data_IF_021587562480
#
_entry.id   IF_021587562480
#
_cell.length_a   1.000
_cell.length_b   1.000
_cell.length_c   1.000
_cell.angle_alpha   90.00
_cell.angle_beta   90.00
_cell.angle_gamma   90.00
#
_symmetry.space_group_name_H-M   'P 1'
#
loop_
_entity.id
_entity.type
_entity.pdbx_description
1 polymer ?
#
# COMPACT_ATOMS: atom_id res chain seq x y z
N UNK A 1 -3.91 41.88 -14.73
CA UNK A 1 -5.73 42.02 -15.46
C UNK A 1 -6.37 41.94 -13.86
N UNK A 2 -7.34 43.04 -14.52
CA UNK A 2 -7.93 43.89 -13.15
C UNK A 2 -8.91 42.80 -12.26
N UNK A 3 -8.72 41.81 -12.32
CA UNK A 3 -9.65 41.30 -10.96
C UNK A 3 -9.05 41.10 -9.89
N UNK A 4 -7.86 41.81 -9.56
CA UNK A 4 -7.38 41.93 -8.04
C UNK A 4 -7.95 42.41 -6.90
N UNK A 5 -9.33 43.15 -7.42
CA UNK A 5 -10.38 43.38 -6.19
C UNK A 5 -11.21 42.82 -5.84
N UNK A 6 -11.47 41.60 -6.31
CA UNK A 6 -12.78 40.17 -5.96
C UNK A 6 -11.84 39.14 -5.81
N UNK A 7 -11.74 39.14 -4.30
CA UNK A 7 -11.46 37.33 -3.52
C UNK A 7 -11.68 36.29 -4.38
N UNK A 8 -13.47 36.44 -4.51
CA UNK A 8 -13.82 35.62 -5.01
C UNK A 8 -13.56 34.75 -6.47
N UNK A 9 -13.58 36.03 -7.07
CA UNK A 9 -13.43 35.37 -8.31
C UNK A 9 -11.66 35.02 -8.39
N UNK A 10 -10.79 35.84 -7.67
CA UNK A 10 -9.31 35.33 -7.52
C UNK A 10 -9.05 33.97 -7.26
N UNK A 11 -9.79 33.51 -6.58
CA UNK A 11 -10.13 32.25 -5.89
C UNK A 11 -10.47 31.23 -6.54
N UNK A 12 -11.72 31.51 -7.35
CA UNK A 12 -12.39 30.54 -8.50
C UNK A 12 -11.30 30.54 -9.37
N UNK A 13 -11.17 31.10 -10.19
CA UNK A 13 -9.57 31.45 -11.05
C UNK A 13 -8.72 30.31 -10.42
N UNK A 14 -7.36 30.40 -9.86
CA UNK A 14 -6.77 29.81 -8.65
C UNK A 14 -7.33 27.90 -8.97
N UNK A 15 -8.39 27.92 -8.29
CA UNK A 15 -8.90 26.62 -8.22
C UNK A 15 -9.49 25.74 -9.78
N UNK A 16 -10.35 26.53 -10.38
CA UNK A 16 -10.24 26.42 -11.95
C UNK A 16 -9.21 25.82 -12.16
N UNK A 17 -8.25 26.75 -12.91
CA UNK A 17 -6.79 26.58 -13.08
C UNK A 17 -5.96 25.26 -12.56
N UNK A 18 -5.96 24.87 -11.20
CA UNK A 18 -5.84 23.75 -10.45
C UNK A 18 -6.59 22.47 -10.93
N UNK A 19 -7.66 22.96 -11.09
CA UNK A 19 -8.87 21.16 -11.57
C UNK A 19 -8.58 21.05 -12.82
N UNK A 20 -8.10 22.13 -14.15
CA UNK A 20 -7.39 21.47 -14.91
C UNK A 20 -6.18 21.44 -15.26
N UNK A 21 -5.48 21.51 -14.27
CA UNK A 21 -4.34 21.19 -13.46
C UNK A 21 -3.34 21.66 -14.64
N UNK A 22 -3.32 23.17 -15.24
CA UNK A 22 -1.82 24.29 -15.45
C UNK A 22 -2.15 24.98 -14.47
N UNK A 23 -0.37 24.29 -13.65
CA UNK A 23 -0.48 24.74 -12.62
C UNK A 23 0.62 25.98 -12.50
N UNK A 24 1.42 25.55 -13.59
CA UNK A 24 2.51 26.83 -13.95
C UNK A 24 1.64 28.03 -13.41
N UNK A 25 0.37 27.89 -14.46
CA UNK A 25 -0.49 29.58 -14.56
C UNK A 25 -1.08 30.11 -13.54
N UNK A 26 -2.08 28.24 -12.68
CA UNK A 26 -2.31 28.82 -11.40
C UNK A 26 -1.21 29.02 -10.21
N UNK A 27 -0.06 28.96 -9.90
CA UNK A 27 1.24 29.74 -9.62
C UNK A 27 1.58 30.88 -9.78
N UNK A 28 1.20 31.52 -11.61
CA UNK A 28 1.80 32.85 -11.53
C UNK A 28 0.33 33.56 -11.27
N UNK A 29 -0.79 33.14 -11.65
CA UNK A 29 -1.97 33.94 -11.16
C UNK A 29 -1.92 34.38 -9.30
N UNK A 30 -1.18 33.48 -8.91
CA UNK A 30 -1.06 33.39 -7.56
C UNK A 30 0.05 34.58 -7.30
N UNK A 31 1.00 34.26 -8.22
CA UNK A 31 2.05 35.76 -7.83
C UNK A 31 2.09 36.98 -8.09
N UNK A 32 1.18 36.78 -9.26
CA UNK A 32 0.74 38.31 -9.84
C UNK A 32 -0.41 38.49 -8.53
N UNK A 33 -1.11 38.27 -7.83
CA UNK A 33 -2.50 38.85 -7.03
C UNK A 33 -1.96 39.67 -5.74
N UNK A 34 -2.56 40.56 -5.89
CA UNK A 34 -2.03 41.84 -4.86
C UNK A 34 -2.41 41.23 -3.58
N UNK A 35 -3.90 40.74 -3.02
CA UNK A 35 -4.02 40.23 -2.35
C UNK A 35 -4.28 38.29 -2.02
N UNK A 36 -3.77 37.41 -1.22
CA UNK A 36 -3.69 36.06 -1.69
C UNK A 36 -4.26 35.74 0.23
N UNK A 37 -5.31 35.32 0.08
CA UNK A 37 -5.93 34.51 1.66
C UNK A 37 -5.47 32.74 1.64
N UNK A 38 -5.69 32.51 2.81
CA UNK A 38 -5.68 31.02 3.03
C UNK A 38 -6.30 30.53 2.14
N UNK A 39 -7.86 30.45 1.46
CA UNK A 39 -7.99 29.62 0.38
C UNK A 39 -7.48 29.49 -1.22
N UNK A 40 -6.81 30.71 -1.32
CA UNK A 40 -5.81 30.44 -2.63
C UNK A 40 -4.56 29.87 -2.27
N UNK A 41 -4.06 29.96 -0.93
CA UNK A 41 -3.12 29.36 -0.60
C UNK A 41 -2.99 27.52 -0.49
N UNK A 42 -4.17 27.24 -0.18
CA UNK A 42 -4.77 25.97 -0.15
C UNK A 42 -5.18 25.68 -1.03
N UNK A 43 -5.75 26.19 -2.35
CA UNK A 43 -6.36 25.80 -3.44
C UNK A 43 -4.98 25.27 -4.35
N UNK A 44 -3.82 25.72 -3.91
CA UNK A 44 -2.58 26.06 -5.00
C UNK A 44 -1.96 25.19 -4.24
N UNK A 45 -1.29 24.82 -3.31
CA UNK A 45 -1.16 23.90 -2.49
C UNK A 45 -1.98 22.10 -2.79
N UNK A 46 -3.10 22.38 -2.70
CA UNK A 46 -3.95 20.64 -2.76
C UNK A 46 -3.74 20.59 -4.25
N UNK A 47 -3.34 21.60 -5.39
CA UNK A 47 -2.76 21.36 -6.82
C UNK A 47 -1.85 20.62 -7.25
N UNK A 48 -0.58 21.17 -6.33
CA UNK A 48 0.60 20.59 -6.84
C UNK A 48 0.51 19.15 -5.92
N UNK A 49 -0.05 19.36 -4.43
CA UNK A 49 0.08 17.72 -3.93
C UNK A 49 -1.08 16.72 -5.10
N UNK A 50 -1.73 16.95 -5.47
CA UNK A 50 -2.53 16.04 -6.52
C UNK A 50 -2.02 15.67 -7.68
N UNK A 51 -1.02 16.47 -7.83
CA UNK A 51 -0.29 16.28 -9.45
C UNK A 51 1.28 15.28 -8.49
N UNK A 52 1.53 15.24 -7.12
CA UNK A 52 2.55 14.91 -7.00
C UNK A 52 3.77 15.34 -6.87
N UNK A 53 3.38 16.53 -7.02
CA UNK A 53 4.38 18.02 -7.28
C UNK A 53 5.02 18.49 -5.53
N UNK A 54 5.64 17.51 -4.76
CA UNK A 54 5.63 17.65 -3.66
C UNK A 54 6.59 18.83 -3.01
N UNK A 55 7.46 19.10 -3.11
CA UNK A 55 8.79 20.10 -3.17
C UNK A 55 8.25 21.33 -3.63
N UNK A 56 7.47 21.74 -4.17
CA UNK A 56 6.47 22.76 -4.92
C UNK A 56 5.68 23.07 -4.23
N UNK A 57 4.91 21.84 -3.73
CA UNK A 57 3.74 22.36 -2.15
C UNK A 57 4.36 22.51 -1.05
N UNK A 58 5.22 22.06 -0.94
CA UNK A 58 6.12 22.61 0.50
C UNK A 58 6.65 23.70 0.71
N UNK A 59 7.39 24.44 -0.60
CA UNK A 59 7.75 25.55 -1.29
C UNK A 59 6.75 26.31 -1.11
N UNK A 60 5.51 26.57 -1.44
CA UNK A 60 4.63 26.90 -1.40
C UNK A 60 4.04 27.07 -0.19
N UNK A 61 3.92 26.16 1.02
CA UNK A 61 3.49 26.52 2.35
C UNK A 61 4.77 27.33 2.97
N UNK A 62 5.98 27.01 2.34
CA UNK A 62 7.09 27.62 3.35
C UNK A 62 6.99 29.04 2.91
N UNK A 63 6.71 29.54 1.84
CA UNK A 63 6.63 31.11 1.22
C UNK A 63 5.32 31.61 1.78
N UNK A 64 4.07 30.92 2.29
CA UNK A 64 3.16 31.01 2.90
C UNK A 64 3.43 31.55 4.68
N UNK A 65 3.86 30.95 4.92
CA UNK A 65 4.41 31.01 6.26
C UNK A 65 5.81 32.20 6.53
N UNK A 66 6.93 32.26 5.57
CA UNK A 66 7.45 33.25 5.89
C UNK A 66 6.76 34.85 4.94
N UNK A 67 5.97 34.60 4.12
CA UNK A 67 5.03 36.49 3.78
C UNK A 67 4.31 36.88 5.16
N UNK A 68 4.48 36.04 6.30
CA UNK A 68 3.48 36.52 7.46
C UNK A 68 2.46 37.44 6.68
N UNK A 69 1.21 36.38 6.54
CA UNK A 69 -0.20 36.79 5.91
C UNK A 69 -0.66 36.80 7.11
N UNK A 70 -0.43 37.87 7.83
CA UNK A 70 -1.66 38.16 9.19
C UNK A 70 -2.86 38.08 8.65
N UNK A 71 -3.32 36.66 9.21
CA UNK A 71 -4.89 37.19 10.03
C UNK A 71 -4.87 38.18 10.45
N UNK A 72 -6.00 39.29 10.50
CA UNK A 72 -6.55 40.57 11.30
C UNK A 72 -6.37 40.33 12.57
N UNK A 73 -6.15 41.21 13.13
CA UNK A 73 -5.89 41.54 14.62
C UNK A 73 -7.00 40.72 15.67
N UNK A 74 -7.18 39.72 15.30
CA UNK A 74 -8.38 38.86 16.16
C UNK A 74 -7.80 37.68 16.45
N UNK A 75 -6.93 37.33 15.64
CA UNK A 75 -7.04 35.75 15.95
C UNK A 75 -5.16 35.57 16.88
N UNK A 76 -5.74 35.59 17.76
CA UNK A 76 -4.74 35.11 18.88
C UNK A 76 -4.45 33.43 19.23
N UNK A 77 -5.66 33.07 18.21
CA UNK A 77 -5.70 31.24 18.18
C UNK A 77 -5.22 30.39 16.94
N UNK A 78 -4.16 30.86 16.58
CA UNK A 78 -4.04 30.39 14.95
C UNK A 78 -2.78 29.02 14.83
N UNK A 79 -2.72 28.01 16.13
CA UNK A 79 -2.19 27.20 16.18
C UNK A 79 -3.15 26.02 15.63
N UNK A 80 -4.47 25.89 15.48
CA UNK A 80 -5.48 24.87 15.28
C UNK A 80 -5.51 24.85 13.80
N UNK A 81 -5.29 26.38 13.07
CA UNK A 81 -5.57 25.70 11.24
C UNK A 81 -4.34 25.72 11.00
N UNK A 82 -3.53 25.74 11.69
CA UNK A 82 -2.26 25.44 10.88
C UNK A 82 -1.51 23.76 11.26
N UNK A 83 -1.85 23.48 12.08
CA UNK A 83 -2.35 21.23 11.88
C UNK A 83 -2.76 20.75 10.56
N UNK A 84 -4.22 21.94 10.53
CA UNK A 84 -5.10 21.45 9.32
C UNK A 84 -4.19 20.88 7.94
N UNK A 85 -3.85 22.29 7.76
CA UNK A 85 -3.01 22.26 6.63
C UNK A 85 -1.88 21.29 6.41
N UNK A 86 -0.98 20.96 7.69
CA UNK A 86 0.08 19.67 7.69
C UNK A 86 -0.79 18.85 7.28
N UNK A 87 -1.75 18.23 8.12
CA UNK A 87 -2.50 17.35 8.14
C UNK A 87 -3.25 16.86 6.60
N UNK A 88 -3.52 18.03 6.03
CA UNK A 88 -3.89 17.98 4.15
C UNK A 88 -2.48 17.30 3.22
N UNK A 89 -1.14 18.03 3.30
CA UNK A 89 -0.02 17.61 2.91
C UNK A 89 0.50 16.30 3.25
N UNK A 90 0.76 16.21 4.42
CA UNK A 90 0.97 14.90 4.82
C UNK A 90 -0.08 13.39 4.56
N UNK A 91 -1.14 13.58 4.33
CA UNK A 91 -2.42 12.59 4.30
C UNK A 91 -2.42 12.74 2.71
N UNK A 92 -1.91 13.59 1.87
CA UNK A 92 -1.94 13.15 0.50
C UNK A 92 -0.79 12.55 0.45
N UNK A 93 0.63 12.93 0.75
CA UNK A 93 1.88 12.26 0.39
C UNK A 93 1.02 10.89 1.07
N UNK A 94 1.05 10.31 1.61
CA UNK A 94 0.40 8.91 2.19
C UNK A 94 -0.36 8.26 0.82
N UNK A 95 -1.48 9.32 0.14
CA UNK A 95 -2.39 8.49 -0.15
C UNK A 95 -1.52 8.52 -1.78
N UNK A 96 -0.17 9.36 -1.97
CA UNK A 96 0.52 9.04 -3.16
C UNK A 96 1.33 7.35 -3.26
N UNK A 97 1.42 6.97 -1.72
CA UNK A 97 2.23 6.10 -1.66
C UNK A 97 4.15 6.60 -1.27
N UNK A 98 3.85 7.84 -0.94
CA UNK A 98 5.06 8.34 -0.84
C UNK A 98 5.20 8.36 0.36
N UNK A 99 5.19 7.71 1.04
CA UNK A 99 4.99 7.32 2.87
C UNK A 99 6.32 7.62 3.29
N UNK A 100 7.93 7.70 2.82
CA UNK A 100 8.66 8.10 3.27
C UNK A 100 9.11 9.85 3.47
N UNK A 101 8.62 10.19 2.91
CA UNK A 101 8.52 11.76 2.54
C UNK A 101 7.47 12.16 3.73
N UNK A 102 6.26 11.78 3.47
CA UNK A 102 5.01 11.88 4.19
C UNK A 102 5.69 11.72 5.99
N UNK A 103 6.50 10.89 6.51
CA UNK A 103 7.16 11.00 7.92
C UNK A 103 8.28 12.18 7.50
N UNK A 104 8.85 12.23 6.86
CA UNK A 104 9.62 13.71 6.92
C UNK A 104 9.12 14.31 6.98
N UNK A 105 7.88 14.87 6.40
CA UNK A 105 7.25 16.25 6.77
C UNK A 105 6.32 16.20 7.87
N UNK A 106 6.19 14.85 8.43
CA UNK A 106 5.71 14.90 9.78
C UNK A 106 6.96 14.73 10.80
N UNK A 107 8.13 15.12 10.74
CA UNK A 107 9.05 15.07 11.73
C UNK A 107 9.54 17.53 11.48
N UNK A 108 9.33 17.42 10.09
CA UNK A 108 9.00 18.87 10.15
C UNK A 108 8.32 19.84 10.78
N UNK A 109 7.31 18.97 11.02
CA UNK A 109 5.79 19.89 11.55
C UNK A 109 6.35 19.79 13.21
N UNK A 110 6.82 18.77 13.73
CA UNK A 110 7.46 18.87 14.82
C UNK A 110 8.45 19.54 14.92
N UNK A 111 9.32 19.48 14.43
CA UNK A 111 10.51 20.87 14.41
C UNK A 111 10.21 21.97 14.03
N UNK A 112 8.72 22.58 13.96
CA UNK A 112 7.93 23.75 13.95
C UNK A 112 7.43 23.85 15.02
N UNK A 113 7.79 23.31 16.00
CA UNK A 113 6.69 23.21 17.41
C UNK A 113 4.96 22.97 17.25
N UNK A 114 4.79 22.27 16.39
CA UNK A 114 3.21 22.13 16.18
C UNK A 114 3.11 20.61 16.38
N UNK A 115 2.25 20.86 17.60
CA UNK A 115 1.72 19.60 18.00
C UNK A 115 0.61 18.74 17.19
N UNK A 116 0.91 17.61 16.79
CA UNK A 116 0.41 16.54 16.26
C UNK A 116 -1.25 16.13 16.82
N UNK A 117 -2.22 15.99 15.99
CA UNK A 117 -3.36 15.86 15.78
C UNK A 117 -3.58 14.39 16.09
N UNK A 118 -5.14 13.94 16.24
CA UNK A 118 -5.23 12.83 16.14
C UNK A 118 -5.45 12.59 14.19
N UNK A 119 -5.22 13.30 13.60
CA UNK A 119 -5.49 13.09 11.63
C UNK A 119 -4.20 12.67 11.54
N UNK A 120 -3.09 13.67 12.28
CA UNK A 120 -1.77 13.35 11.90
C UNK A 120 -1.29 12.08 12.41
N UNK A 121 -1.54 11.42 13.58
CA UNK A 121 -1.28 9.73 14.08
C UNK A 121 -1.92 9.21 12.97
N UNK A 122 -2.89 9.11 12.69
CA UNK A 122 -3.59 8.20 11.53
C UNK A 122 -2.57 8.22 10.45
N UNK A 123 -2.46 9.38 9.15
CA UNK A 123 -1.44 9.51 8.50
C UNK A 123 -0.42 8.81 8.93
N UNK A 124 0.44 8.91 10.34
CA UNK A 124 1.84 8.04 10.22
C UNK A 124 1.62 6.73 10.65
N UNK A 125 0.14 6.24 10.85
CA UNK A 125 0.51 5.04 11.06
C UNK A 125 0.38 4.68 10.15
N UNK A 126 -0.78 5.33 8.94
CA UNK A 126 -0.47 4.56 7.69
C UNK A 126 0.75 4.61 6.48
N UNK A 127 1.10 5.25 7.39
CA UNK A 127 2.48 5.60 6.23
C UNK A 127 3.55 4.56 6.81
N UNK A 128 3.44 4.07 8.25
CA UNK A 128 4.74 3.08 8.39
C UNK A 128 3.95 1.84 8.12
N UNK A 129 2.59 1.51 7.70
CA UNK A 129 2.42 0.55 7.35
C UNK A 129 2.24 0.30 5.59
N UNK A 130 2.57 1.12 4.73
CA UNK A 130 3.09 1.25 4.03
C UNK A 130 4.35 0.99 3.83
N UNK A 131 5.45 1.58 4.61
CA UNK A 131 6.79 0.47 4.69
C UNK A 131 7.25 0.23 5.68
N UNK A 132 6.36 -0.24 6.19
CA UNK A 132 6.40 -1.54 7.39
C UNK A 132 7.70 -0.96 8.37
N UNK A 133 7.34 0.40 8.82
CA UNK A 133 8.51 0.73 9.95
C UNK A 133 7.53 0.99 11.13
N UNK A 134 8.03 -0.12 11.65
CA UNK A 134 7.57 -0.85 13.00
C UNK A 134 8.19 0.18 14.10
N UNK A 135 9.45 0.37 13.97
CA UNK A 135 10.08 1.40 15.40
C UNK A 135 9.45 2.88 15.18
N UNK A 136 9.25 3.62 14.14
CA UNK A 136 7.80 5.07 14.22
C UNK A 136 6.52 4.37 14.33
N UNK A 137 6.13 3.52 14.03
CA UNK A 137 4.87 3.20 14.62
C UNK A 137 4.58 2.64 15.95
N UNK A 138 5.39 1.98 16.61
CA UNK A 138 5.46 1.86 18.22
C UNK A 138 5.86 3.06 18.82
N UNK A 139 6.70 4.43 18.54
CA UNK A 139 6.62 5.73 18.67
C UNK A 139 5.21 6.30 18.61
N UNK A 140 5.05 6.68 17.56
CA UNK A 140 3.54 6.61 17.39
C UNK A 140 2.36 6.07 17.93
N UNK A 141 2.15 4.89 18.16
CA UNK A 141 1.09 4.53 19.24
C UNK A 141 1.85 4.80 20.99
N UNK A 142 2.73 5.60 21.31
CA UNK A 142 3.54 5.96 22.71
C UNK A 142 2.67 7.53 22.61
N UNK A 143 3.04 8.21 21.27
CA UNK A 143 2.31 9.71 21.32
C UNK A 143 1.21 9.65 21.91
N UNK A 144 0.13 8.88 20.97
CA UNK A 144 -1.36 8.58 21.32
C UNK A 144 -1.61 8.52 22.66
N UNK A 145 -0.91 7.38 23.30
CA UNK A 145 -1.16 7.09 24.54
C UNK A 145 -0.45 8.69 25.71
N UNK A 146 0.71 9.03 25.49
CA UNK A 146 1.12 10.07 26.40
C UNK A 146 -0.09 11.39 26.07
N UNK A 147 0.04 11.70 24.92
CA UNK A 147 -0.69 13.04 24.78
C UNK A 147 -2.39 12.51 24.84
N UNK A 148 -3.29 11.37 25.54
CA UNK A 148 -4.30 10.73 26.06
C UNK A 148 -4.89 11.54 24.80
N UNK A 149 -4.33 11.26 23.76
CA UNK A 149 -5.46 11.12 22.46
C UNK A 149 -6.37 9.97 22.09
N UNK A 150 -8.10 10.09 22.14
CA UNK A 150 -9.05 9.43 22.39
C UNK A 150 -8.75 8.02 20.83
N UNK A 151 -8.75 6.95 22.04
CA UNK A 151 -8.58 5.52 21.07
C UNK A 151 -9.33 5.16 20.43
N UNK A 152 -10.37 6.06 19.10
CA UNK A 152 -11.67 5.48 18.51
C UNK A 152 -11.18 4.07 17.58
N UNK A 153 -12.69 3.80 16.96
CA UNK A 153 -12.78 3.22 16.14
C UNK A 153 -11.37 3.40 14.83
N UNK A 154 -11.57 4.40 15.03
CA UNK A 154 -10.45 4.38 13.43
C UNK A 154 -8.96 4.60 13.57
N UNK A 155 -8.85 5.56 14.90
CA UNK A 155 -7.55 5.31 15.27
C UNK A 155 -6.89 3.76 16.01
N UNK A 156 -7.99 3.22 16.29
CA UNK A 156 -7.58 1.60 16.98
C UNK A 156 -7.61 0.49 15.61
N UNK A 157 -8.12 0.61 14.63
CA UNK A 157 -7.91 0.05 13.00
C UNK A 157 -6.84 0.34 12.75
N UNK A 158 -6.53 1.72 12.62
CA UNK A 158 -5.25 2.10 11.62
C UNK A 158 -4.03 1.44 13.09
N UNK A 159 -3.71 1.45 14.13
CA UNK A 159 -3.27 0.81 14.90
C UNK A 159 -2.77 -0.55 14.82
N UNK A 160 -3.99 -1.40 14.80
CA UNK A 160 -3.90 -2.65 14.47
C UNK A 160 -3.53 -2.74 12.73
N UNK A 161 -3.99 -1.99 11.73
CA UNK A 161 -3.04 -2.20 10.63
C UNK A 161 -2.05 -1.87 10.76
N UNK A 162 -1.44 -1.30 11.51
CA UNK A 162 -0.02 -0.28 11.19
C UNK A 162 0.81 -1.72 12.19
N UNK A 163 0.94 -2.54 12.91
CA UNK A 163 1.11 -3.79 13.47
C UNK A 163 0.86 -4.54 12.80
N UNK A 164 -0.07 -5.25 12.36
CA UNK A 164 -0.66 -6.35 11.42
C UNK A 164 0.67 -6.26 10.31
N UNK A 165 0.70 -4.81 9.59
CA UNK A 165 1.44 -4.75 8.19
C UNK A 165 2.69 -4.89 8.60
N UNK A 166 3.21 -4.60 9.96
CA UNK A 166 4.86 -4.47 10.44
C UNK A 166 5.33 -5.55 10.78
N UNK A 167 4.60 -6.74 10.72
CA UNK A 167 5.13 -8.03 11.33
C UNK A 167 4.66 -8.21 13.14
N UNK A 168 3.63 -7.86 13.87
CA UNK A 168 3.42 -7.81 15.35
C UNK A 168 2.10 -7.61 15.14
N UNK A 169 2.06 -9.03 15.17
CA UNK A 169 0.69 -9.54 15.16
C UNK A 169 0.16 -9.98 16.75
N UNK A 170 1.40 -10.09 17.53
CA UNK A 170 0.34 -9.99 18.83
C UNK A 170 0.45 -8.58 19.23
N UNK A 171 0.72 -7.51 18.82
CA UNK A 171 0.46 -6.34 19.36
C UNK A 171 -0.71 -5.63 18.92
N UNK A 172 -1.01 -6.55 17.31
CA UNK A 172 -2.32 -6.11 16.50
C UNK A 172 -3.64 -6.30 17.24
N UNK A 173 -3.21 -8.08 18.10
CA UNK A 173 -4.08 -8.24 18.73
C UNK A 173 -4.78 -7.67 20.24
N UNK A 174 -3.58 -7.60 20.85
CA UNK A 174 -3.35 -6.71 21.97
C UNK A 174 -4.75 -5.25 21.31
N UNK A 175 -3.82 -4.64 20.86
CA UNK A 175 -4.67 -3.17 20.90
C UNK A 175 -6.41 -3.31 20.30
N UNK A 176 -6.69 -4.66 19.52
CA UNK A 176 -7.88 -5.36 19.38
C UNK A 176 -8.56 -5.78 20.65
N UNK A 177 -8.12 -6.46 21.31
CA UNK A 177 -8.38 -6.88 22.89
C UNK A 177 -8.74 -5.47 23.83
N UNK A 178 -8.05 -4.43 23.55
CA UNK A 178 -8.24 -3.06 24.62
C UNK A 178 -9.37 -1.93 23.94
N UNK A 179 -9.66 -2.42 22.72
CA UNK A 179 -10.52 -1.44 22.49
C UNK A 179 -11.87 -1.42 22.82
N UNK A 180 -12.56 -0.44 23.35
CA UNK A 180 -13.72 -0.78 23.89
C UNK A 180 -14.71 -0.93 23.38
N UNK A 181 -14.69 0.04 21.66
CA UNK A 181 -15.84 -0.24 20.69
C UNK A 181 -15.47 -1.02 19.99
N UNK A 182 -15.88 -1.75 18.63
CA UNK A 182 -15.58 -2.58 17.40
C UNK A 182 -16.50 -2.64 16.13
N UNK A 183 -16.18 -2.12 15.24
CA UNK A 183 -16.75 -2.39 14.02
C UNK A 183 -16.35 -3.28 13.09
N UNK A 184 -17.62 -3.50 11.87
CA UNK A 184 -17.14 -4.35 10.89
C UNK A 184 -15.43 -4.03 10.52
N UNK A 185 -14.96 -2.62 10.14
CA UNK A 185 -13.75 -2.31 9.64
C UNK A 185 -12.51 -2.71 10.74
N UNK A 186 -12.96 -2.78 12.11
CA UNK A 186 -12.04 -3.66 13.11
C UNK A 186 -11.87 -4.91 12.94
N UNK A 187 -12.73 -5.27 12.42
CA UNK A 187 -12.79 -7.10 12.38
C UNK A 187 -11.84 -7.66 11.05
N UNK A 188 -12.18 -6.61 10.25
CA UNK A 188 -11.88 -6.83 8.74
C UNK A 188 -10.33 -6.62 8.86
N UNK A 189 -9.93 -5.70 10.02
CA UNK A 189 -7.94 -5.41 9.82
C UNK A 189 -7.68 -6.42 10.64
N UNK A 190 -8.22 -7.42 11.41
CA UNK A 190 -7.53 -8.31 12.39
C UNK A 190 -7.68 -9.28 11.77
N UNK A 191 -8.56 -9.62 10.58
CA UNK A 191 -8.52 -11.01 9.99
C UNK A 191 -7.37 -11.07 9.09
N UNK A 192 -7.66 -9.77 8.26
CA UNK A 192 -6.62 -9.38 6.66
C UNK A 192 -5.06 -9.39 7.45
N UNK A 193 -4.92 -8.93 9.16
CA UNK A 193 -3.46 -9.39 9.79
C UNK A 193 -3.14 -10.55 9.99
N UNK A 194 -4.21 -11.16 10.42
CA UNK A 194 -4.06 -12.81 10.76
C UNK A 194 -4.04 -13.65 9.67
N UNK A 195 -4.35 -13.67 8.11
CA UNK A 195 -3.89 -13.55 6.89
C UNK A 195 -2.89 -13.80 6.74
N UNK A 196 -2.29 -12.53 6.60
CA UNK A 196 -0.56 -12.37 6.07
C UNK A 196 0.36 -13.29 6.78
N UNK A 197 0.30 -13.28 8.48
CA UNK A 197 0.89 -14.43 8.98
C UNK A 197 0.27 -15.65 8.65
N UNK A 198 -0.31 -16.42 8.05
CA UNK A 198 -0.60 -17.75 7.74
C UNK A 198 -1.45 -18.29 9.14
N UNK A 199 -1.86 -17.40 9.80
CA UNK A 199 -2.91 -17.83 11.23
C UNK A 199 -4.37 -18.02 10.91
N UNK A 200 -4.27 -19.15 9.39
CA UNK A 200 -5.00 -19.72 9.27
C UNK A 200 -6.19 -20.11 9.72
N UNK A 201 -6.21 -20.87 11.32
CA UNK A 201 -7.41 -20.96 12.29
C UNK A 201 -7.84 -19.64 12.99
N UNK A 202 -7.14 -18.53 13.26
CA UNK A 202 -7.18 -17.85 14.41
C UNK A 202 -8.54 -16.96 12.87
N UNK A 203 -7.96 -16.79 11.80
CA UNK A 203 -8.53 -16.13 10.63
C UNK A 203 -10.05 -16.03 10.69
N UNK A 204 -10.07 -17.75 10.76
CA UNK A 204 -11.10 -18.50 10.12
C UNK A 204 -12.11 -17.88 11.85
N UNK A 205 -11.48 -18.06 12.45
CA UNK A 205 -12.41 -18.23 14.03
C UNK A 205 -12.54 -16.46 14.19
N UNK A 206 -11.87 -15.45 13.96
CA UNK A 206 -12.64 -14.46 14.11
C UNK A 206 -13.43 -13.68 13.15
N UNK A 207 -13.56 -14.32 11.75
CA UNK A 207 -14.36 -14.15 10.77
C UNK A 207 -15.79 -15.07 11.01
N UNK A 208 -16.08 -16.13 11.84
CA UNK A 208 -17.28 -17.16 12.13
C UNK A 208 -17.52 -15.87 13.58
N UNK A 209 -16.93 -15.52 14.75
CA UNK A 209 -17.14 -14.52 15.47
C UNK A 209 -18.21 -13.27 15.61
N UNK A 210 -17.26 -12.56 14.17
CA UNK A 210 -17.88 -11.41 13.58
C UNK A 210 -19.05 -11.49 13.14
N UNK A 211 -19.63 -13.03 12.56
CA UNK A 211 -20.50 -13.11 12.05
C UNK A 211 -21.81 -13.79 13.69
N UNK A 212 -20.83 -14.04 14.39
CA UNK A 212 -22.13 -14.45 15.57
C UNK A 212 -22.69 -13.55 16.73
N UNK A 213 -21.65 -12.41 16.34
CA UNK A 213 -21.73 -11.67 16.74
C UNK A 213 -22.76 -10.07 15.68
N UNK A 214 -23.57 -10.48 14.41
CA UNK A 214 -24.37 -9.98 13.86
C UNK A 214 -23.87 -8.67 13.01
N UNK A 215 -22.58 -8.99 12.65
CA UNK A 215 -21.83 -7.81 12.18
C UNK A 215 -21.55 -8.76 10.62
N UNK A 216 -21.29 -7.58 9.57
CA UNK A 216 -21.59 -8.00 8.19
C UNK A 216 -20.36 -8.34 7.54
N UNK A 217 -19.97 -9.73 7.21
CA UNK A 217 -18.44 -9.38 6.55
C UNK A 217 -18.77 -8.36 5.17
N UNK A 218 -17.85 -7.80 4.53
CA UNK A 218 -17.56 -7.06 3.13
C UNK A 218 -16.40 -7.84 2.30
N UNK A 219 -16.17 -6.84 1.16
CA UNK A 219 -15.83 -7.46 0.07
C UNK A 219 -14.43 -7.55 0.35
N UNK A 220 -13.77 -6.89 1.53
CA UNK A 220 -12.59 -6.64 1.97
C UNK A 220 -12.10 -7.75 3.29
N UNK A 221 -13.27 -8.28 3.94
CA UNK A 221 -13.63 -8.94 5.01
C UNK A 221 -13.52 -10.73 4.39
N UNK A 222 -13.94 -11.18 3.27
CA UNK A 222 -13.72 -12.59 1.94
C UNK A 222 -12.40 -12.05 1.57
N UNK A 223 -11.87 -11.09 1.00
CA UNK A 223 -10.44 -11.10 0.59
C UNK A 223 -9.66 -11.60 1.67
N UNK A 224 -9.84 -11.51 3.04
CA UNK A 224 -8.70 -11.54 3.81
C UNK A 224 -9.30 -13.33 4.26
N UNK A 225 -10.24 -14.10 4.03
CA UNK A 225 -10.38 -15.32 4.55
C UNK A 225 -9.85 -15.88 3.56
N UNK A 226 -9.93 -15.70 2.36
CA UNK A 226 -9.79 -15.98 1.32
C UNK A 226 -8.21 -16.64 1.48
N UNK A 227 -7.20 -15.35 1.24
CA UNK A 227 -5.90 -14.95 1.48
C UNK A 227 -5.18 -15.91 2.11
N UNK A 228 -6.58 -16.12 3.94
CA UNK A 228 -5.56 -17.43 4.81
C UNK A 228 -6.15 -18.99 4.31
N UNK A 229 -7.10 -19.05 3.71
CA UNK A 229 -7.36 -19.97 2.75
C UNK A 229 -6.36 -20.49 1.92
N UNK A 230 -5.72 -19.70 1.12
CA UNK A 230 -4.54 -19.66 0.20
C UNK A 230 -3.56 -19.64 0.92
N UNK A 231 -2.94 -19.38 1.48
CA UNK A 231 -2.00 -19.66 2.56
C UNK A 231 -2.04 -21.22 3.27
N UNK A 232 -3.11 -21.49 3.85
CA UNK A 232 -3.02 -22.62 4.57
C UNK A 232 -3.95 -24.29 3.97
N UNK A 233 -3.62 -23.71 2.44
CA UNK A 233 -4.21 -24.59 1.37
C UNK A 233 -5.34 -25.58 1.85
N UNK A 234 -6.46 -24.72 2.54
CA UNK A 234 -7.49 -25.13 2.56
C UNK A 234 -8.39 -25.00 0.93
N UNK A 235 -8.45 -25.85 0.51
CA UNK A 235 -8.94 -25.79 -0.99
C UNK A 235 -10.75 -25.72 -0.79
N UNK A 236 -11.33 -26.45 -0.08
CA UNK A 236 -12.60 -26.93 0.18
C UNK A 236 -13.10 -25.70 0.79
N UNK A 237 -12.62 -25.20 1.97
CA UNK A 237 -12.95 -23.85 2.97
C UNK A 237 -12.79 -22.86 1.93
N UNK A 238 -11.73 -22.43 1.01
CA UNK A 238 -11.85 -21.41 0.20
C UNK A 238 -12.70 -21.48 -0.79
N UNK A 239 -13.37 -22.57 -1.32
CA UNK A 239 -14.52 -22.71 -2.21
C UNK A 239 -15.97 -22.14 -1.45
N UNK A 240 -16.01 -23.00 -0.11
CA UNK A 240 -17.20 -22.68 0.76
C UNK A 240 -17.38 -20.76 0.87
N UNK A 241 -16.03 -20.22 1.32
CA UNK A 241 -16.35 -18.92 1.81
C UNK A 241 -16.76 -18.10 0.22
N UNK A 242 -16.10 -18.22 -0.97
CA UNK A 242 -16.35 -17.63 -2.01
C UNK A 242 -17.48 -17.97 -2.70
N UNK A 243 -18.55 -19.37 -2.46
CA UNK A 243 -19.97 -19.25 -2.77
C UNK A 243 -20.67 -18.67 -1.75
N UNK A 244 -20.48 -18.78 -0.42
CA UNK A 244 -20.95 -18.03 0.54
C UNK A 244 -21.01 -16.21 0.08
N UNK A 245 -20.26 -15.98 0.00
CA UNK A 245 -19.79 -14.44 -0.45
C UNK A 245 -21.32 -13.82 -1.64
N UNK A 246 -21.54 -14.64 -2.63
CA UNK A 246 -22.88 -14.34 -3.08
C UNK A 246 -23.81 -14.88 -2.67
N UNK A 247 -23.67 -16.62 -2.48
CA UNK A 247 -25.25 -16.96 -1.74
C UNK A 247 -25.67 -16.66 -0.75
N UNK A 248 -25.11 -16.09 0.40
CA UNK A 248 -25.34 -15.68 1.99
C UNK A 248 -25.34 -14.36 2.12
N UNK A 249 -24.25 -13.68 1.32
CA UNK A 249 -23.82 -12.18 1.76
C UNK A 249 -24.10 -10.89 0.45
N UNK A 250 -24.78 -11.83 -0.81
CA UNK A 250 -24.99 -11.06 -1.45
C UNK A 250 -23.96 -9.81 -1.99
N UNK A 251 -22.33 -10.38 -2.39
CA UNK A 251 -21.48 -9.24 -2.04
C UNK A 251 -21.01 -10.54 -3.72
N UNK A 252 -20.41 -9.35 -4.89
CA UNK A 252 -19.96 -9.55 -6.14
C UNK A 252 -18.39 -9.60 -5.84
N UNK A 253 -18.17 -11.07 -6.53
CA UNK A 253 -16.43 -11.36 -6.30
C UNK A 253 -15.71 -9.86 -7.64
N UNK A 254 -15.08 -9.62 -6.83
CA UNK A 254 -13.94 -8.61 -7.30
C UNK A 254 -12.58 -9.30 -7.92
N UNK A 255 -11.90 -8.91 -8.81
CA UNK A 255 -10.61 -9.48 -9.88
C UNK A 255 -9.75 -9.90 -8.16
N UNK A 256 -9.57 -9.34 -7.22
CA UNK A 256 -8.97 -9.46 -6.05
C UNK A 256 -9.69 -11.45 -5.82
N UNK A 257 -10.36 -11.24 -5.29
CA UNK A 257 -11.07 -12.83 -5.28
C UNK A 257 -10.55 -13.96 -5.85
N UNK A 258 -11.29 -13.94 -6.86
CA UNK A 258 -10.96 -14.43 -8.16
C UNK A 258 -9.29 -14.88 -8.45
N UNK A 259 -8.26 -13.74 -8.08
CA UNK A 259 -6.75 -14.03 -7.85
C UNK A 259 -6.68 -15.16 -6.77
N UNK A 260 -6.87 -14.57 -5.46
CA UNK A 260 -6.77 -15.65 -4.44
C UNK A 260 -7.23 -16.92 -4.44
N UNK A 261 -8.88 -17.11 -5.30
CA UNK A 261 -9.08 -18.54 -5.76
C UNK A 261 -8.32 -19.31 -6.79
N UNK A 262 -7.63 -18.48 -8.04
CA UNK A 262 -6.82 -18.96 -8.92
C UNK A 262 -5.10 -19.75 -8.29
N UNK A 263 -4.61 -18.76 -7.16
CA UNK A 263 -3.63 -18.59 -6.29
C UNK A 263 -4.04 -19.99 -5.74
N UNK A 264 -5.12 -20.43 -5.17
CA UNK A 264 -5.44 -21.05 -4.12
C UNK A 264 -5.06 -22.75 -4.94
N UNK A 265 -6.12 -22.75 -5.53
CA UNK A 265 -5.90 -24.03 -6.50
C UNK A 265 -5.24 -24.47 -7.54
N UNK A 266 -4.09 -23.11 -8.04
CA UNK A 266 -2.69 -23.40 -8.34
C UNK A 266 -1.61 -24.02 -7.66
N UNK A 267 -1.52 -23.44 -6.54
CA UNK A 267 -0.26 -24.31 -5.72
C UNK A 267 -1.79 -25.47 -4.87
N UNK A 268 -2.78 -25.84 -5.14
CA UNK A 268 -3.22 -27.24 -4.63
C UNK A 268 -3.19 -28.19 -6.13
N UNK A 269 -2.61 -27.56 -7.19
CA UNK A 269 -2.37 -28.59 -8.76
C UNK A 269 -3.36 -28.65 -9.78
N UNK A 270 -4.62 -27.78 -9.17
CA UNK A 270 -5.81 -27.95 -9.64
C UNK A 270 -5.75 -26.87 -10.87
N UNK A 271 -5.01 -27.19 -12.11
CA UNK A 271 -4.67 -26.16 -12.93
C UNK A 271 -5.62 -25.32 -13.95
N UNK A 272 -6.36 -27.09 -14.38
CA UNK A 272 -7.15 -27.08 -15.62
C UNK A 272 -8.59 -26.12 -14.74
N UNK A 273 -8.96 -26.41 -13.36
CA UNK A 273 -9.62 -25.81 -12.35
C UNK A 273 -9.89 -24.30 -12.43
N UNK A 274 -8.47 -23.92 -12.21
CA UNK A 274 -8.09 -22.52 -12.08
C UNK A 274 -8.41 -21.73 -13.45
N UNK A 275 -7.74 -22.51 -14.28
CA UNK A 275 -7.93 -21.72 -15.52
C UNK A 275 -9.64 -21.83 -16.04
N UNK A 276 -10.29 -22.43 -15.61
CA UNK A 276 -11.92 -22.84 -15.85
C UNK A 276 -12.48 -21.86 -15.00
N UNK A 277 -11.94 -21.04 -12.92
CA UNK A 277 -12.44 -20.48 -12.87
C UNK A 277 -12.20 -19.02 -13.46
N UNK A 278 -11.06 -18.65 -14.55
CA UNK A 278 -10.67 -17.45 -14.80
C UNK A 278 -11.85 -17.54 -15.67
N UNK A 279 -12.01 -18.22 -17.25
CA UNK A 279 -13.22 -17.71 -17.84
C UNK A 279 -14.50 -17.95 -17.49
N UNK A 280 -15.04 -18.01 -16.55
CA UNK A 280 -16.23 -17.68 -15.88
C UNK A 280 -16.50 -16.25 -15.12
N UNK A 281 -14.98 -15.68 -14.92
CA UNK A 281 -15.17 -14.33 -14.34
C UNK A 281 -15.99 -13.46 -14.89
N UNK A 282 -16.72 -12.61 -14.48
CA UNK A 282 -17.83 -11.67 -15.37
C UNK A 282 -16.79 -10.54 -15.59
N UNK A 283 -15.86 -10.49 -15.50
CA UNK A 283 -14.81 -9.20 -15.71
C UNK A 283 -13.40 -10.06 -16.72
N UNK A 284 -12.78 -9.16 -17.61
CA UNK A 284 -11.39 -9.44 -17.90
C UNK A 284 -10.57 -9.67 -16.57
N UNK A 285 -9.48 -10.36 -16.76
CA UNK A 285 -8.68 -10.85 -16.18
C UNK A 285 -7.35 -10.16 -16.08
N UNK A 286 -6.97 -9.74 -14.77
CA UNK A 286 -5.79 -8.99 -14.74
C UNK A 286 -4.67 -9.30 -14.67
N UNK A 287 -3.38 -8.75 -14.31
CA UNK A 287 -1.93 -9.22 -14.51
C UNK A 287 -1.76 -10.27 -12.99
N UNK A 288 -2.60 -10.03 -12.09
CA UNK A 288 -2.42 -10.27 -10.89
C UNK A 288 -2.71 -12.24 -11.00
N UNK A 289 -4.52 -11.98 -11.32
CA UNK A 289 -5.20 -12.96 -12.06
C UNK A 289 -3.77 -14.01 -12.50
N UNK A 290 -3.82 -14.03 -14.00
CA UNK A 290 -2.71 -14.82 -14.93
C UNK A 290 -1.43 -15.04 -14.33
N UNK A 291 -0.56 -13.78 -13.45
CA UNK A 291 -0.01 -14.14 -12.64
C UNK A 291 0.19 -15.75 -11.33
N UNK A 292 -0.81 -15.32 -10.90
CA UNK A 292 -1.08 -16.59 -10.08
C UNK A 292 -1.19 -18.03 -10.87
N UNK A 293 -1.88 -17.99 -11.85
CA UNK A 293 -2.22 -19.58 -12.69
C UNK A 293 -0.68 -19.61 -13.30
N UNK A 294 0.21 -18.52 -14.17
CA UNK A 294 1.10 -18.61 -14.52
C UNK A 294 2.36 -19.04 -13.65
N UNK A 295 2.48 -18.82 -12.21
CA UNK A 295 3.63 -19.43 -11.17
C UNK A 295 2.96 -20.62 -10.59
N UNK A 296 1.87 -21.22 -10.51
CA UNK A 296 1.72 -22.48 -10.57
C UNK A 296 1.84 -23.39 -11.39
N UNK A 297 1.35 -23.05 -12.95
CA UNK A 297 1.64 -23.62 -13.97
C UNK A 297 3.09 -23.96 -13.93
N UNK A 298 4.67 -22.80 -13.62
CA UNK A 298 6.26 -23.41 -13.07
C UNK A 298 5.81 -24.59 -12.26
N UNK A 299 5.48 -24.06 -11.19
CA UNK A 299 5.43 -25.02 -10.09
C UNK A 299 5.34 -26.59 -10.15
N UNK A 300 4.24 -26.47 -11.20
CA UNK A 300 3.36 -28.08 -11.62
C UNK A 300 3.88 -28.90 -12.62
N UNK A 301 4.96 -27.85 -13.85
CA UNK A 301 5.63 -28.15 -14.65
C UNK A 301 4.35 -28.11 -15.65
N UNK A 302 3.34 -27.15 -15.83
CA UNK A 302 2.23 -27.83 -16.76
C UNK A 302 2.55 -26.53 -18.17
N UNK A 303 3.59 -26.61 -18.90
CA UNK A 303 3.51 -26.13 -20.05
C UNK A 303 2.34 -25.55 -20.77
N UNK A 304 1.68 -26.36 -21.07
CA UNK A 304 0.75 -25.95 -21.79
C UNK A 304 -0.45 -25.05 -21.12
N UNK A 305 -1.09 -25.19 -20.05
CA UNK A 305 -1.23 -23.83 -19.34
C UNK A 305 -0.72 -22.66 -19.15
N UNK A 306 0.83 -22.66 -18.96
CA UNK A 306 1.63 -22.06 -18.65
C UNK A 306 2.01 -20.78 -19.64
N UNK A 307 2.03 -21.29 -20.99
CA UNK A 307 2.08 -21.02 -22.50
C UNK A 307 1.17 -19.82 -22.42
N UNK A 308 -0.38 -20.20 -22.35
CA UNK A 308 -1.32 -19.39 -22.59
C UNK A 308 -1.35 -18.45 -21.48
N UNK A 309 -0.91 -18.69 -20.44
CA UNK A 309 -1.36 -17.48 -19.04
C UNK A 309 0.00 -16.71 -19.49
N UNK A 310 1.11 -17.35 -19.84
CA UNK A 310 2.26 -16.30 -20.19
C UNK A 310 1.80 -15.50 -21.14
N UNK A 311 1.28 -16.16 -22.57
CA UNK A 311 0.75 -14.72 -23.73
C UNK A 311 -0.20 -13.78 -23.24
N UNK A 312 -0.95 -14.48 -22.54
CA UNK A 312 -1.61 -13.13 -21.73
C UNK A 312 -1.22 -11.75 -20.90
N UNK A 313 -0.22 -12.74 -20.15
CA UNK A 313 0.26 -11.65 -19.30
C UNK A 313 1.32 -10.74 -20.08
N UNK A 314 2.20 -11.47 -21.35
CA UNK A 314 2.54 -10.67 -22.30
C UNK A 314 1.98 -9.61 -23.22
N UNK A 315 0.62 -9.42 -23.23
CA UNK A 315 -0.52 -9.03 -23.96
C UNK A 315 -0.68 -7.39 -22.89
N UNK A 316 -0.40 -7.99 -21.48
CA UNK A 316 -0.89 -6.83 -20.66
C UNK A 316 0.29 -5.94 -19.94
N UNK A 317 1.81 -6.53 -20.00
CA UNK A 317 2.77 -5.86 -19.81
C UNK A 317 4.17 -6.62 -20.60
N UNK A 318 4.28 -5.90 -21.57
CA UNK A 318 5.39 -6.49 -22.47
C UNK A 318 6.72 -6.59 -21.54
N UNK A 319 6.48 -5.17 -21.08
CA UNK A 319 8.02 -5.38 -20.10
C UNK A 319 8.35 -6.08 -18.93
N UNK A 320 7.55 -6.77 -18.50
CA UNK A 320 8.19 -7.26 -17.43
C UNK A 320 8.70 -8.79 -17.48
N UNK A 321 10.63 -8.53 -17.25
CA UNK A 321 11.32 -9.58 -17.20
C UNK A 321 10.71 -10.64 -16.49
N UNK A 322 10.19 -10.96 -15.53
CA UNK A 322 9.49 -11.97 -14.83
C UNK A 322 9.38 -13.69 -15.70
N UNK A 323 8.28 -12.71 -16.79
CA UNK A 323 7.21 -13.84 -17.63
C UNK A 323 8.22 -14.54 -18.71
N UNK A 324 9.04 -13.67 -18.97
CA UNK A 324 9.86 -14.11 -20.26
C UNK A 324 11.16 -14.91 -19.58
N UNK A 325 11.85 -14.98 -18.14
CA UNK A 325 12.50 -15.65 -17.73
C UNK A 325 12.34 -16.65 -16.85
N UNK A 326 10.61 -17.05 -16.31
CA UNK A 326 10.00 -18.08 -16.38
C UNK A 326 9.58 -19.06 -17.07
N UNK A 327 8.82 -18.01 -18.33
CA UNK A 327 8.69 -19.09 -19.47
C UNK A 327 9.60 -19.62 -20.12
N UNK A 328 10.51 -19.25 -20.19
CA UNK A 328 12.32 -19.74 -20.83
C UNK A 328 12.69 -21.16 -19.66
N UNK A 329 12.63 -20.85 -18.51
CA UNK A 329 12.69 -22.04 -17.63
C UNK A 329 11.99 -23.20 -18.06
N UNK A 330 10.60 -22.51 -17.51
CA UNK A 330 9.79 -24.16 -18.38
C UNK A 330 9.72 -24.74 -19.31
N UNK A 331 10.31 -24.32 -20.39
CA UNK A 331 10.60 -24.56 -22.02
C UNK A 331 12.04 -25.54 -21.91
N UNK A 332 12.76 -24.97 -21.00
CA UNK A 332 14.07 -25.81 -20.45
C UNK A 332 13.77 -27.15 -19.50
N UNK A 333 12.95 -26.72 -18.69
CA UNK A 333 12.44 -28.52 -17.71
C UNK A 333 12.10 -29.05 -18.76
N UNK A 334 11.26 -28.70 -19.82
CA UNK A 334 10.15 -29.64 -20.60
C UNK A 334 11.41 -29.90 -21.47
N UNK A 335 12.32 -29.80 -21.96
CA UNK A 335 13.74 -30.12 -22.91
C UNK A 335 13.15 -29.39 -24.32
N UNK A 336 12.29 -28.52 -24.28
CA UNK A 336 12.69 -27.72 -25.25
C UNK A 336 13.38 -26.44 -25.38
N UNK A 337 14.14 -26.71 -25.86
CA UNK A 337 15.76 -25.76 -25.85
C UNK A 337 15.88 -24.48 -26.55
N UNK A 338 15.03 -25.01 -28.12
CA UNK A 338 14.91 -23.80 -28.77
C UNK A 338 14.13 -22.69 -28.77
N UNK A 339 12.77 -23.01 -28.17
CA UNK A 339 11.56 -22.48 -27.29
C UNK A 339 12.40 -21.18 -26.47
N UNK A 340 13.08 -22.01 -25.81
CA UNK A 340 13.72 -21.36 -24.40
C UNK A 340 14.38 -20.02 -24.76
N UNK A 341 15.29 -20.66 -25.95
CA UNK A 341 16.10 -19.85 -26.70
C UNK A 341 15.03 -18.57 -27.40
N UNK A 342 14.28 -18.65 -27.95
CA UNK A 342 13.51 -17.77 -28.76
C UNK A 342 12.53 -17.05 -27.82
N UNK A 343 12.32 -17.69 -26.99
CA UNK A 343 11.78 -16.47 -25.47
C UNK A 343 13.40 -15.45 -25.19
N UNK A 344 13.97 -15.72 -25.05
CA UNK A 344 14.92 -15.19 -24.53
C UNK A 344 15.06 -14.03 -25.58
N UNK A 345 15.49 -14.19 -27.18
CA UNK A 345 15.59 -13.73 -27.80
C UNK A 345 14.12 -12.34 -28.33
N UNK A 346 13.09 -13.12 -27.82
CA UNK A 346 11.82 -11.68 -28.07
C UNK A 346 12.46 -11.16 -26.73
N UNK A 347 13.19 -11.22 -25.71
CA UNK A 347 12.92 -10.32 -24.47
C UNK A 347 13.85 -9.74 -25.50
N UNK A 348 15.16 -9.84 -25.44
CA UNK A 348 15.98 -8.73 -25.55
C UNK A 348 15.69 -7.92 -27.02
N UNK A 349 15.00 -8.63 -27.99
CA UNK A 349 14.75 -8.08 -28.67
C UNK A 349 13.70 -6.67 -28.69
N UNK A 350 12.58 -7.11 -27.72
CA UNK A 350 11.97 -6.04 -26.41
C UNK A 350 12.95 -4.65 -25.91
N UNK A 351 13.95 -5.14 -26.01
CA UNK A 351 15.18 -3.77 -25.11
C UNK A 351 14.41 -4.73 -23.44
N UNK A 352 14.02 -5.72 -22.88
CA UNK A 352 13.36 -6.14 -21.73
C UNK A 352 14.83 -6.68 -20.76
N UNK A 353 15.61 -5.86 -19.87
CA UNK A 353 16.47 -6.33 -19.13
C UNK A 353 16.34 -7.16 -17.86
N UNK A 354 16.76 -8.28 -17.62
CA UNK A 354 16.20 -9.23 -16.37
C UNK A 354 16.80 -8.50 -15.38
N UNK A 355 15.54 -7.76 -14.40
CA UNK A 355 14.98 -7.38 -13.41
C UNK A 355 16.70 -7.61 -12.33
N UNK A 356 17.76 -7.74 -11.47
CA UNK A 356 18.45 -8.40 -10.36
C UNK A 356 17.26 -7.99 -9.41
N UNK A 357 17.53 -9.07 -8.51
CA UNK A 357 16.50 -9.24 -7.28
C UNK A 357 17.90 -8.73 -6.38
N UNK A 358 16.91 -7.57 -5.84
CA UNK A 358 17.86 -6.45 -5.04
C UNK A 358 16.92 -6.06 -3.40
N UNK A 359 17.58 -6.49 -2.18
CA UNK A 359 17.77 -6.33 -1.21
C UNK A 359 18.33 -5.32 -0.17
N UNK A 360 17.57 -4.53 0.37
CA UNK A 360 17.98 -3.18 1.62
C UNK A 360 18.20 -3.63 2.75
N UNK A 361 19.06 -3.69 2.99
CA UNK A 361 18.61 -3.24 4.98
C UNK A 361 19.70 -1.70 5.07
N UNK A 362 18.46 -0.90 6.10
CA UNK A 362 18.38 0.08 6.41
C UNK A 362 19.71 -0.29 8.02
N UNK A 363 21.10 0.32 7.57
CA UNK A 363 21.30 0.25 9.32
C UNK A 363 21.36 1.68 9.57
N UNK A 364 21.24 1.68 11.29
CA UNK A 364 21.42 2.98 12.06
C UNK A 364 22.62 3.60 12.40
N UNK A 365 23.55 3.42 11.57
CA UNK A 365 25.07 3.80 11.54
C UNK A 365 25.79 3.95 10.03
N UNK A 366 25.89 5.17 9.66
CA UNK A 366 26.95 5.78 8.93
C UNK A 366 27.70 5.33 7.84
N UNK A 367 27.43 3.97 6.86
CA UNK A 367 28.29 3.74 6.05
C UNK A 367 27.11 2.55 4.94
N UNK A 368 26.94 3.58 3.70
CA UNK A 368 26.19 2.66 2.86
C UNK A 368 27.25 1.79 2.22
N UNK A 369 27.10 0.72 1.46
CA UNK A 369 27.27 -0.28 0.81
C UNK A 369 26.76 -0.41 -1.06
N UNK A 370 27.24 0.04 -1.75
CA UNK A 370 26.78 -0.79 -3.00
C UNK A 370 27.28 -1.76 -3.77
N UNK A 371 26.26 -3.28 -3.36
CA UNK A 371 26.36 -4.93 -4.08
C UNK A 371 26.77 -4.43 -5.52
N UNK A 372 27.98 -5.31 -5.83
CA UNK A 372 28.03 -6.19 -7.37
C UNK A 372 27.58 -7.17 -7.41
N UNK A 373 27.42 -7.42 -8.98
CA UNK A 373 26.79 -8.29 -9.56
C UNK A 373 27.25 -9.93 -9.48
N UNK A 374 27.99 -10.44 -8.83
CA UNK A 374 27.85 -11.53 -8.52
C UNK A 374 28.12 -12.25 -7.04
N UNK A 375 27.76 -13.69 -7.11
CA UNK A 375 27.49 -14.42 -6.23
C UNK A 375 28.77 -14.58 -5.60
N UNK A 376 27.86 -15.20 -4.07
CA UNK A 376 28.99 -15.98 -2.13
C UNK A 376 28.97 -15.09 -1.44
N UNK A 377 27.44 -15.53 -0.98
CA UNK A 377 27.77 -14.39 0.70
C UNK A 377 28.78 -15.27 1.66
N UNK A 378 29.60 -13.85 1.92
CA UNK A 378 30.88 -14.57 3.35
C UNK A 378 30.04 -13.46 4.57
N UNK A 379 29.37 -13.64 5.41
CA UNK A 379 29.63 -13.01 6.52
C UNK A 379 30.33 -13.31 7.49
N UNK A 380 31.15 -12.25 8.11
CA UNK A 380 32.23 -11.76 9.13
C UNK A 380 32.12 -11.11 9.73
N UNK A 381 31.65 -11.26 11.18
CA UNK A 381 31.84 -10.45 12.28
C UNK A 381 30.68 -9.19 12.94
N UNK A 382 30.32 -9.40 13.48
CA UNK A 382 29.09 -9.31 14.86
C UNK A 382 29.50 -7.92 15.63
N UNK A 383 28.89 -7.04 16.18
CA UNK A 383 29.31 -6.68 17.34
C UNK A 383 27.52 -6.20 17.96
N UNK A 384 27.86 -6.69 19.48
CA UNK A 384 26.33 -6.87 20.69
C UNK A 384 25.78 -5.60 20.92
N UNK A 385 24.22 -5.77 20.62
CA UNK A 385 23.66 -5.16 21.16
C UNK A 385 22.17 -5.96 21.37
N UNK A 386 22.26 -6.59 22.91
CA UNK A 386 21.27 -7.06 23.59
C UNK A 386 19.80 -6.47 22.90
N UNK A 387 18.85 -7.52 22.50
CA UNK A 387 17.59 -7.87 22.68
C UNK A 387 16.87 -8.58 21.52
N UNK A 388 16.50 -9.93 21.40
CA UNK A 388 16.06 -10.57 20.02
C UNK A 388 15.50 -10.02 19.48
N UNK A 389 15.78 -10.19 18.24
CA UNK A 389 15.26 -9.94 16.98
C UNK A 389 14.81 -10.85 16.12
N UNK A 390 13.90 -11.57 15.45
CA UNK A 390 13.43 -12.39 14.50
C UNK A 390 13.49 -11.13 13.72
N UNK A 391 14.30 -11.90 12.64
CA UNK A 391 14.04 -10.91 11.04
C UNK A 391 12.73 -11.43 10.36
N UNK A 392 11.97 -10.59 10.09
CA UNK A 392 10.55 -10.78 9.84
C UNK A 392 10.76 -10.07 7.60
N UNK A 393 11.42 -10.87 6.72
CA UNK A 393 11.18 -10.00 5.45
C UNK A 393 10.05 -10.03 5.15
N UNK A 394 9.34 -8.89 4.86
CA UNK A 394 8.29 -8.82 4.31
C UNK A 394 8.61 -8.92 2.74
N UNK A 395 8.78 -9.74 1.93
CA UNK A 395 8.69 -9.01 0.47
C UNK A 395 7.35 -8.84 0.15
N UNK A 396 6.96 -7.68 -0.44
CA UNK A 396 6.07 -7.36 -1.26
C UNK A 396 6.23 -7.67 -2.30
N UNK A 397 5.60 -9.18 -3.19
CA UNK A 397 5.93 -9.65 -4.62
C UNK A 397 7.17 -9.85 -4.75
N UNK A 398 7.89 -10.61 -4.08
CA UNK A 398 9.09 -11.62 -4.92
C UNK A 398 9.09 -12.70 -4.16
N UNK A 399 7.73 -13.63 -3.74
CA UNK A 399 8.26 -15.03 -3.45
C UNK A 399 8.97 -16.00 -4.70
N UNK A 400 10.35 -15.50 -4.00
CA UNK A 400 11.74 -16.82 -4.86
C UNK A 400 11.93 -17.52 -3.65
N UNK A 401 10.68 -18.80 -4.00
CA UNK A 401 11.66 -20.34 -3.56
C UNK A 401 10.63 -21.13 -3.99
#
# INVERSE_FOLDING_TARGET
MGFDKDMYLFNGIIHMLVSIGELGLAHKVFDDGCVRDLVSWNSLINGYVRRRQAREAMGIYQKMITEQVKPDELFHDMPEKNVVAWNAIIGSYVQANLSLEALELFREMQLSNMKPDKVTMLHCLSACSQLGALDTGIWTHNYIKKHNLSLDVALGTALIDMYAKCGNMTKALQVFNEMPRRNSMTWTAIIGGLSLYGNVNDAIFYFSKMIDIGLMPDEITFLGVLTACCHGGLVEEGRKYFDQMKSRFNLSPQPKHYSCMVNLLGRAGLLEEAEELIKTMPMEADAMVWGALFFACGIHRNLVIGERAASKLLELDPHDSGIYVLLANMYKEAGKWEDAHNIRKMMNERGVEKTPGSSSIEMTSSQAFKLKPNGIFYIRYIYHLELGRQLVIQCFSCIAC
#
